data_IF_887749600658
#
_entry.id   IF_887749600658
#
_cell.length_a   1.000
_cell.length_b   1.000
_cell.length_c   1.000
_cell.angle_alpha   90.00
_cell.angle_beta   90.00
_cell.angle_gamma   90.00
#
_symmetry.space_group_name_H-M   'P 1'
#
loop_
_entity.id
_entity.type
_entity.pdbx_description
1 polymer ?
#
# COMPACT_ATOMS: atom_id res chain seq x y z
N UNK A 1 -3.72 -14.86 -1.85
CA UNK A 1 -4.13 -16.58 -1.48
C UNK A 1 -5.30 -16.44 -1.03
N UNK A 2 -6.40 -17.65 -1.28
CA UNK A 2 -7.71 -17.98 -0.93
C UNK A 2 -7.83 -19.41 -0.14
N UNK A 3 -9.05 -19.55 0.53
CA UNK A 3 -9.56 -20.94 1.04
C UNK A 3 -8.31 -21.23 1.54
N UNK A 4 -8.81 -21.96 3.10
CA UNK A 4 -8.06 -22.77 3.92
C UNK A 4 -6.78 -22.86 4.51
N UNK A 5 -6.22 -21.03 4.40
CA UNK A 5 -4.93 -21.28 4.33
C UNK A 5 -4.94 -21.45 5.96
N UNK A 6 -5.63 -21.32 7.15
CA UNK A 6 -5.65 -21.73 8.58
C UNK A 6 -6.96 -22.97 8.63
N UNK A 7 -7.12 -24.21 7.87
CA UNK A 7 -8.41 -24.31 8.29
C UNK A 7 -8.63 -25.35 9.22
N UNK A 8 -7.45 -25.67 9.66
CA UNK A 8 -7.93 -26.25 11.33
C UNK A 8 -8.21 -25.21 12.41
N UNK A 9 -8.31 -24.02 12.15
CA UNK A 9 -8.97 -22.89 13.17
C UNK A 9 -10.09 -23.15 13.00
N UNK A 10 -10.55 -23.58 12.26
CA UNK A 10 -12.38 -23.84 11.87
C UNK A 10 -12.61 -24.55 13.71
N UNK A 11 -12.04 -25.37 14.13
CA UNK A 11 -12.55 -26.19 15.60
C UNK A 11 -10.93 -26.07 16.19
N UNK A 12 -9.90 -25.62 16.16
CA UNK A 12 -8.87 -25.31 17.08
C UNK A 12 -8.82 -23.83 16.98
N UNK A 13 -8.14 -23.09 18.68
CA UNK A 13 -7.72 -21.93 18.97
C UNK A 13 -5.87 -21.27 18.28
N UNK A 14 -5.48 -22.28 17.65
CA UNK A 14 -4.10 -22.45 17.02
C UNK A 14 -3.85 -23.48 15.31
N UNK A 15 -3.61 -22.87 14.66
CA UNK A 15 -3.51 -23.62 13.51
C UNK A 15 -2.44 -24.83 13.32
N UNK A 16 -2.44 -25.42 12.87
CA UNK A 16 -1.17 -27.09 12.43
C UNK A 16 0.01 -25.91 11.74
N UNK A 17 1.07 -26.85 12.45
CA UNK A 17 2.52 -26.16 11.71
C UNK A 17 2.65 -25.78 9.91
N UNK A 18 1.84 -26.70 9.19
CA UNK A 18 1.91 -26.72 7.88
C UNK A 18 0.99 -25.31 7.46
N UNK A 19 0.45 -25.41 7.88
CA UNK A 19 -1.10 -24.29 7.34
C UNK A 19 0.03 -22.50 8.37
N UNK A 20 0.49 -22.58 9.30
CA UNK A 20 1.30 -21.51 9.76
C UNK A 20 2.65 -21.42 8.78
N UNK A 21 3.00 -22.10 8.31
CA UNK A 21 4.01 -22.10 7.22
C UNK A 21 3.69 -21.89 5.88
N UNK A 22 2.54 -22.47 5.47
CA UNK A 22 1.92 -22.06 4.10
C UNK A 22 1.65 -20.56 4.07
N UNK A 23 0.79 -20.02 5.10
CA UNK A 23 0.61 -18.47 5.68
C UNK A 23 1.33 -17.72 5.52
N UNK A 24 2.95 -18.22 5.62
CA UNK A 24 4.14 -17.33 6.32
C UNK A 24 4.52 -17.63 4.61
N UNK A 25 4.64 -18.73 3.68
CA UNK A 25 5.04 -18.68 2.51
C UNK A 25 3.82 -17.74 1.33
N UNK A 26 3.14 -17.83 1.76
CA UNK A 26 2.30 -17.17 0.55
C UNK A 26 2.49 -15.56 0.98
N UNK A 27 2.69 -14.79 2.30
CA UNK A 27 3.44 -13.81 2.30
C UNK A 27 4.88 -13.68 1.05
N UNK A 28 5.81 -14.49 1.71
CA UNK A 28 6.95 -14.88 0.97
C UNK A 28 6.95 -14.56 -0.64
N UNK A 29 6.15 -15.59 -0.88
CA UNK A 29 6.21 -15.40 -2.73
C UNK A 29 5.34 -14.71 -2.89
N UNK A 30 4.85 -13.52 -2.54
CA UNK A 30 4.38 -12.12 -2.80
C UNK A 30 2.72 -11.55 -3.27
N UNK A 31 2.11 -12.74 -2.00
CA UNK A 31 0.69 -12.62 -2.50
C UNK A 31 0.35 -11.01 -1.73
N UNK A 32 -0.69 -10.40 -2.13
CA UNK A 32 -1.27 -8.99 -1.80
C UNK A 32 -1.60 -9.12 -0.41
N UNK A 33 -2.70 -10.02 -0.25
CA UNK A 33 -3.49 -10.29 0.64
C UNK A 33 -3.50 -11.93 0.63
N UNK A 34 -3.99 -12.56 2.07
CA UNK A 34 -4.62 -13.89 2.92
C UNK A 34 -6.21 -13.83 3.14
N UNK A 35 -6.71 -14.70 2.85
CA UNK A 35 -8.25 -14.32 2.90
C UNK A 35 -8.58 -16.07 4.07
N UNK A 36 -9.78 -15.81 5.04
CA UNK A 36 -9.89 -16.29 5.34
C UNK A 36 -11.31 -16.45 4.61
N UNK A 37 -11.57 -18.01 5.31
CA UNK A 37 -13.00 -18.72 4.88
C UNK A 37 -14.00 -18.94 5.91
N UNK A 38 -13.99 -20.34 6.11
CA UNK A 38 -14.84 -21.18 6.93
C UNK A 38 -14.38 -20.67 8.18
N UNK A 39 -12.79 -20.39 8.38
CA UNK A 39 -12.41 -20.17 9.98
C UNK A 39 -13.10 -19.23 10.32
N UNK A 40 -13.62 -18.27 10.00
CA UNK A 40 -14.34 -16.64 9.98
C UNK A 40 -15.83 -16.62 9.60
N UNK A 41 -15.96 -17.58 8.84
CA UNK A 41 -18.04 -17.67 8.22
C UNK A 41 -18.59 -18.38 9.43
N UNK A 42 -18.33 -19.60 10.20
CA UNK A 42 -18.52 -20.59 10.61
C UNK A 42 -17.82 -21.17 11.94
N UNK A 43 -16.54 -20.99 12.12
CA UNK A 43 -15.62 -21.49 12.64
C UNK A 43 -15.74 -21.02 14.43
N UNK A 44 -15.15 -21.76 15.61
CA UNK A 44 -15.70 -21.43 16.45
C UNK A 44 -14.27 -19.92 16.83
N UNK A 45 -13.57 -20.13 16.24
CA UNK A 45 -12.55 -19.20 17.10
C UNK A 45 -12.25 -17.61 15.84
N UNK A 46 -13.39 -17.36 15.25
CA UNK A 46 -13.22 -16.56 14.09
C UNK A 46 -12.26 -15.07 14.26
N UNK A 47 -12.00 -14.34 15.60
CA UNK A 47 -11.07 -13.41 15.83
C UNK A 47 -9.65 -14.05 16.23
N UNK A 48 -9.75 -14.73 16.74
CA UNK A 48 -8.25 -15.29 16.90
C UNK A 48 -7.54 -15.92 15.35
N UNK A 49 -8.14 -16.66 15.05
CA UNK A 49 -8.04 -16.56 13.51
C UNK A 49 -7.35 -15.53 12.70
N UNK A 50 -7.61 -14.20 12.56
CA UNK A 50 -7.78 -13.40 12.01
C UNK A 50 -6.14 -12.54 12.90
N UNK A 51 -6.77 -12.49 13.72
CA UNK A 51 -4.92 -12.51 14.47
C UNK A 51 -4.28 -12.87 14.41
N UNK A 52 -4.18 -14.70 14.02
CA UNK A 52 -3.64 -15.38 13.90
C UNK A 52 -2.57 -15.41 12.76
N UNK A 53 -3.28 -15.21 11.65
CA UNK A 53 -3.12 -14.51 10.27
C UNK A 53 -2.22 -13.49 10.05
N UNK A 54 -2.44 -12.41 10.88
CA UNK A 54 -2.08 -10.92 10.67
C UNK A 54 -0.54 -11.36 11.44
N UNK A 55 -0.62 -12.28 12.58
CA UNK A 55 1.00 -11.87 13.33
C UNK A 55 1.92 -12.80 11.96
N UNK A 56 1.36 -13.96 11.47
CA UNK A 56 2.14 -14.51 10.86
C UNK A 56 2.35 -14.18 9.70
N UNK A 57 1.85 -13.34 8.84
CA UNK A 57 2.04 -12.50 7.99
C UNK A 57 2.78 -11.38 8.22
N UNK A 58 3.00 -10.54 9.12
CA UNK A 58 3.66 -9.27 9.95
C UNK A 58 4.89 -9.78 10.19
N UNK A 59 5.15 -11.20 10.63
CA UNK A 59 6.56 -11.69 10.90
C UNK A 59 7.20 -12.18 9.66
N UNK A 60 6.40 -12.54 8.97
CA UNK A 60 6.68 -13.30 7.60
C UNK A 60 7.39 -12.03 6.97
N UNK A 61 6.78 -10.86 6.85
CA UNK A 61 7.40 -9.95 6.16
C UNK A 61 8.25 -9.02 6.85
N UNK A 62 8.05 -8.75 8.18
CA UNK A 62 9.29 -8.22 8.72
C UNK A 62 10.93 -8.54 8.76
N UNK A 63 11.03 -10.04 8.83
CA UNK A 63 11.99 -11.19 8.79
C UNK A 63 12.40 -11.95 7.57
N UNK A 64 11.25 -11.84 6.82
CA UNK A 64 11.79 -12.32 5.01
C UNK A 64 11.45 -11.31 4.06
N UNK A 65 11.19 -10.53 4.15
CA UNK A 65 11.37 -8.81 3.39
C UNK A 65 12.04 -9.39 1.53
N UNK A 66 13.47 -9.66 1.88
CA UNK A 66 14.68 -9.89 0.74
C UNK A 66 14.30 -11.40 0.51
N UNK A 67 13.43 -11.82 0.69
CA UNK A 67 12.41 -13.02 -0.34
C UNK A 67 11.21 -12.67 -1.26
N UNK A 68 10.72 -11.84 -0.86
CA UNK A 68 9.26 -11.71 -1.60
C UNK A 68 9.97 -10.97 -2.51
N UNK A 69 9.49 -11.37 -4.11
CA UNK A 69 9.29 -11.14 -5.34
C UNK A 69 9.04 -9.61 -5.93
N UNK A 70 10.06 -9.24 -6.23
CA UNK A 70 9.92 -7.66 -6.59
C UNK A 70 9.32 -8.08 -8.21
N UNK A 71 8.18 -7.40 -8.80
CA UNK A 71 7.97 -7.62 -10.26
C UNK A 71 7.85 -6.76 -10.87
N UNK A 72 9.48 -6.22 -10.81
CA UNK A 72 9.98 -4.98 -11.75
C UNK A 72 9.79 -4.80 -12.72
N UNK A 73 10.28 -4.38 -14.21
CA UNK A 73 9.99 -4.24 -15.59
C UNK A 73 8.76 -4.63 -16.13
N UNK A 74 7.46 -4.91 -15.70
CA UNK A 74 6.52 -5.27 -16.47
C UNK A 74 5.25 -4.76 -16.85
N UNK A 75 6.01 -3.28 -16.34
CA UNK A 75 5.25 -2.24 -17.12
C UNK A 75 5.97 -1.08 -17.51
N UNK A 76 6.35 -1.55 -19.03
CA UNK A 76 6.99 -0.04 -20.08
C UNK A 76 6.56 1.10 -20.76
N UNK A 77 5.20 1.05 -19.52
CA UNK A 77 4.89 2.16 -20.07
C UNK A 77 5.39 3.55 -19.09
N UNK A 78 4.82 4.93 -19.84
CA UNK A 78 5.49 5.81 -18.90
C UNK A 78 5.14 5.90 -17.89
N UNK A 79 3.97 6.37 -17.39
CA UNK A 79 3.28 5.42 -16.15
C UNK A 79 3.80 4.17 -15.15
N UNK A 80 4.39 3.28 -15.68
CA UNK A 80 4.99 2.44 -15.40
C UNK A 80 6.70 2.55 -14.80
N UNK A 81 7.31 3.25 -15.80
CA UNK A 81 8.46 3.77 -15.42
C UNK A 81 8.18 4.74 -14.31
N UNK A 82 7.65 5.76 -14.61
CA UNK A 82 7.51 7.00 -13.36
C UNK A 82 7.28 6.04 -11.89
N UNK A 83 6.37 5.37 -12.13
CA UNK A 83 5.70 4.80 -10.61
C UNK A 83 7.28 3.73 -9.95
N UNK A 84 8.02 3.00 -10.97
CA UNK A 84 8.81 2.14 -10.66
C UNK A 84 10.13 3.57 -9.66
N UNK A 85 10.57 4.58 -10.60
CA UNK A 85 10.97 5.25 -10.29
C UNK A 85 10.99 6.00 -9.11
N UNK A 86 9.85 5.99 -8.64
CA UNK A 86 9.17 6.40 -7.78
C UNK A 86 9.73 5.37 -6.38
N UNK A 87 9.64 4.63 -6.76
CA UNK A 87 10.03 2.99 -5.44
C UNK A 87 11.41 3.32 -5.39
N UNK A 88 12.32 3.41 -6.36
CA UNK A 88 13.73 3.36 -6.24
C UNK A 88 14.05 4.68 -5.59
N UNK A 89 13.15 6.26 -5.86
CA UNK A 89 13.45 7.18 -5.27
C UNK A 89 13.12 6.65 -3.80
N UNK A 90 12.51 6.58 -3.22
CA UNK A 90 11.98 6.58 -2.16
C UNK A 90 12.76 5.88 -1.21
N UNK A 91 13.10 4.86 -1.46
CA UNK A 91 14.69 3.62 -0.94
C UNK A 91 15.83 4.38 -1.01
N UNK A 92 16.23 4.78 -1.85
CA UNK A 92 17.60 5.65 -1.73
C UNK A 92 17.90 6.93 -0.96
N UNK A 93 16.19 7.79 -0.86
CA UNK A 93 16.00 8.78 0.07
C UNK A 93 16.18 8.03 1.35
N UNK A 94 15.61 7.20 1.76
CA UNK A 94 14.99 6.65 3.38
C UNK A 94 13.89 7.46 3.21
N UNK A 95 12.59 7.93 2.42
CA UNK A 95 11.49 8.38 2.10
C UNK A 95 11.10 7.70 3.27
N UNK A 96 9.80 8.49 4.64
CA UNK A 96 8.92 7.85 5.49
C UNK A 96 7.47 7.48 4.51
N UNK A 97 7.50 7.59 4.02
CA UNK A 97 6.00 7.54 2.51
C UNK A 97 5.96 7.89 1.08
N UNK A 98 5.68 6.44 0.34
CA UNK A 98 5.27 7.28 -1.08
C UNK A 98 3.74 7.56 -1.04
N UNK A 99 3.27 8.60 -1.43
CA UNK A 99 1.78 9.11 -1.63
C UNK A 99 1.87 9.29 -2.69
N UNK A 100 0.47 8.58 -3.15
CA UNK A 100 0.04 8.72 -5.02
C UNK A 100 -1.31 9.10 -5.09
N UNK A 101 -1.80 10.49 -5.58
CA UNK A 101 -2.95 10.77 -5.77
C UNK A 101 -3.71 9.79 -6.98
N UNK A 102 -5.18 9.39 -6.58
CA UNK A 102 -4.97 8.38 -7.43
C UNK A 102 -6.67 8.24 -7.73
N UNK A 103 -7.69 8.15 -8.68
CA UNK A 103 -8.95 7.91 -8.67
C UNK A 103 -9.69 6.96 -9.21
N UNK A 104 -8.96 5.79 -9.53
CA UNK A 104 -9.11 4.05 -10.16
C UNK A 104 -7.97 3.23 -9.00
N UNK A 105 -6.74 3.85 -8.39
CA UNK A 105 -6.32 2.83 -7.97
C UNK A 105 -4.81 2.74 -8.62
N UNK A 106 -4.56 2.45 -9.85
CA UNK A 106 -3.97 2.17 -10.73
C UNK A 106 -2.51 2.77 -10.50
N UNK A 107 -2.29 3.90 -10.02
CA UNK A 107 -1.05 4.54 -9.85
C UNK A 107 -0.11 3.65 -8.41
N UNK A 108 -1.96 3.50 -7.44
CA UNK A 108 -0.71 3.18 -6.38
C UNK A 108 -0.13 0.97 -6.71
N UNK A 109 -1.43 0.90 -7.67
CA UNK A 109 -0.72 -1.18 -8.16
C UNK A 109 0.17 -0.99 -8.23
N UNK A 110 0.82 -0.08 -9.64
CA UNK A 110 1.78 0.03 -9.87
C UNK A 110 2.93 0.28 -9.18
N UNK A 111 2.79 0.89 -8.24
CA UNK A 111 4.06 1.04 -7.11
C UNK A 111 3.91 0.42 -6.03
N UNK A 112 3.04 -0.22 -5.88
CA UNK A 112 3.02 -1.29 -4.88
C UNK A 112 3.33 -3.02 -5.32
N UNK A 113 3.55 -2.72 -6.91
CA UNK A 113 3.93 -3.95 -7.41
C UNK A 113 5.38 -4.18 -7.48
N UNK A 114 6.29 -2.69 -7.24
CA UNK A 114 7.75 -2.58 -6.97
C UNK A 114 7.66 -3.45 -5.51
N UNK A 115 6.81 -3.66 -5.00
CA UNK A 115 7.38 -4.37 -3.14
C UNK A 115 8.34 -3.10 -2.43
N UNK A 116 8.26 -1.81 -2.40
CA UNK A 116 8.98 -1.01 -1.37
C UNK A 116 8.84 -1.33 -0.05
N UNK A 117 9.95 -1.03 0.61
CA UNK A 117 9.90 -0.99 1.95
C UNK A 117 9.16 0.07 2.73
N UNK A 118 9.12 1.25 1.51
CA UNK A 118 8.53 2.01 1.76
C UNK A 118 6.75 2.29 2.10
N UNK A 119 6.32 2.20 3.26
CA UNK A 119 4.57 2.58 3.25
C UNK A 119 3.80 3.66 2.07
N UNK A 120 2.62 2.97 1.18
CA UNK A 120 2.25 3.75 0.05
C UNK A 120 1.14 3.94 0.63
N UNK A 121 0.53 5.30 0.64
CA UNK A 121 -0.67 6.33 0.85
C UNK A 121 -1.58 6.48 -0.83
N UNK A 122 -2.55 6.12 -0.73
CA UNK A 122 -3.28 6.16 -1.81
C UNK A 122 -4.27 7.09 -1.38
N UNK A 123 -3.81 8.47 -2.02
CA UNK A 123 -4.85 9.63 -1.09
C UNK A 123 -6.25 9.45 -2.61
N UNK A 124 -7.17 9.37 -2.40
CA UNK A 124 -8.74 9.11 -3.38
C UNK A 124 -9.60 9.87 -2.77
N UNK A 125 -10.41 10.47 -3.42
CA UNK A 125 -12.22 11.37 -3.40
C UNK A 125 -13.06 9.74 -3.76
N UNK A 126 -12.96 9.35 -4.25
CA UNK A 126 -13.49 8.11 -5.01
C UNK A 126 -13.45 7.32 -3.79
N UNK A 127 -15.10 6.44 -3.14
CA UNK A 127 -15.17 5.31 -2.28
C UNK A 127 -14.79 3.92 -2.31
N UNK A 128 -15.18 3.68 -3.41
CA UNK A 128 -15.25 2.37 -4.03
C UNK A 128 -13.47 2.54 -4.24
N UNK A 129 -13.01 3.14 -5.10
CA UNK A 129 -11.04 3.26 -4.98
C UNK A 129 -10.70 3.25 -3.47
N UNK A 130 -10.91 4.03 -2.72
CA UNK A 130 -10.72 3.83 -0.76
C UNK A 130 -10.78 2.53 -0.34
N UNK A 131 -11.56 1.82 -0.66
CA UNK A 131 -11.70 0.35 -0.46
C UNK A 131 -11.01 -0.60 -0.64
N UNK A 132 -11.13 -0.24 -2.47
CA UNK A 132 -10.07 -1.53 -3.00
C UNK A 132 -8.64 -1.72 -2.92
N UNK A 133 -8.37 -0.37 -2.44
CA UNK A 133 -7.04 -0.03 -2.30
C UNK A 133 -6.06 -1.15 -0.52
N UNK A 134 -7.36 -1.89 -0.04
CA UNK A 134 -6.92 -2.00 1.06
C UNK A 134 -6.36 -3.79 0.39
N UNK A 135 -6.76 -3.74 -0.88
CA UNK A 135 -6.30 -5.39 -1.35
C UNK A 135 -5.04 -5.53 -1.61
N UNK A 136 -4.35 -4.06 -2.33
CA UNK A 136 -3.11 -3.89 -2.16
C UNK A 136 -1.86 -4.11 -1.30
N UNK A 137 -0.59 -4.77 -1.35
CA UNK A 137 0.21 -4.95 -0.95
C UNK A 137 1.27 -3.36 -0.52
N UNK A 138 1.14 -3.35 1.13
CA UNK A 138 1.73 -2.36 1.37
C UNK A 138 1.07 -0.69 1.35
N UNK A 139 -0.09 -0.88 0.78
CA UNK A 139 -0.83 -0.16 0.94
C UNK A 139 -1.92 0.27 1.66
N UNK A 140 -2.18 1.74 2.02
CA UNK A 140 -3.19 2.20 3.22
C UNK A 140 -4.07 3.68 2.06
N UNK A 141 -5.10 2.89 2.29
CA UNK A 141 -5.91 4.47 1.87
C UNK A 141 -6.61 5.53 2.28
N UNK A 142 -6.87 6.39 1.81
CA UNK A 142 -6.91 7.71 2.71
C UNK A 142 -7.38 8.52 2.01
N UNK A 143 -8.96 8.39 2.34
CA UNK A 143 -10.09 8.95 1.81
C UNK A 143 -10.20 10.44 1.96
N UNK A 144 -10.24 11.63 0.67
CA UNK A 144 -10.40 12.94 0.74
C UNK A 144 -11.79 13.39 0.65
N UNK A 145 -11.96 14.46 1.26
CA UNK A 145 -13.27 15.00 1.41
C UNK A 145 -13.42 16.60 0.57
N UNK A 146 -12.13 16.58 -0.06
CA UNK A 146 -11.71 17.90 -0.91
C UNK A 146 -11.30 17.36 -1.76
N UNK A 147 -11.63 17.87 -3.28
CA UNK A 147 -11.15 18.01 -4.66
C UNK A 147 -9.97 18.27 -4.44
N UNK A 148 -8.89 17.69 -5.28
CA UNK A 148 -7.41 18.25 -5.31
C UNK A 148 -6.89 18.80 -6.64
N UNK A 149 -7.61 18.61 -7.72
CA UNK A 149 -7.66 18.53 -9.04
C UNK A 149 -7.22 20.08 -9.47
N UNK A 150 -7.34 20.73 -9.49
CA UNK A 150 -7.35 22.28 -9.39
C UNK A 150 -6.34 22.99 -8.26
N UNK A 151 -5.63 21.84 -7.29
CA UNK A 151 -4.39 22.74 -6.41
C UNK A 151 -3.21 22.85 -7.44
N UNK A 152 -2.70 24.13 -6.97
CA UNK A 152 -0.88 24.55 -7.41
C UNK A 152 -0.20 23.12 -6.87
N UNK A 153 0.50 23.65 -7.37
CA UNK A 153 1.55 22.42 -6.82
C UNK A 153 2.16 22.62 -5.39
N UNK A 154 2.09 24.02 -5.02
CA UNK A 154 2.60 24.50 -3.92
C UNK A 154 1.29 23.87 -2.54
N UNK A 155 -0.07 24.56 -3.04
CA UNK A 155 -0.93 23.43 -2.12
C UNK A 155 -1.12 22.43 -1.99
N UNK A 156 -1.09 21.37 -3.27
CA UNK A 156 -1.09 20.23 -3.08
C UNK A 156 0.06 19.77 -2.10
N UNK A 157 1.21 19.79 -2.24
CA UNK A 157 2.37 19.34 -1.02
C UNK A 157 1.78 20.31 0.28
N UNK A 158 1.04 21.81 0.63
CA UNK A 158 0.73 22.15 1.84
C UNK A 158 -0.63 20.57 2.26
N UNK A 159 -1.49 20.45 1.30
CA UNK A 159 -2.75 19.32 1.44
C UNK A 159 -2.11 18.31 2.10
N UNK A 160 -1.44 17.60 1.13
CA UNK A 160 -0.44 16.40 1.36
C UNK A 160 -0.02 16.82 3.04
N UNK A 161 0.22 17.45 3.28
CA UNK A 161 1.17 17.50 4.75
C UNK A 161 0.07 17.11 5.70
N UNK A 162 -0.76 18.41 5.76
CA UNK A 162 -2.06 18.60 6.17
C UNK A 162 -2.77 16.88 6.59
N UNK A 163 -3.52 16.27 5.22
CA UNK A 163 -3.53 14.77 5.03
C UNK A 163 -2.97 13.89 5.47
N UNK A 164 -1.57 14.13 6.31
CA UNK A 164 -0.29 12.84 6.39
C UNK A 164 -0.42 13.07 8.09
N UNK A 165 -0.07 14.56 8.21
CA UNK A 165 -0.18 14.78 9.99
C UNK A 165 -1.40 14.08 10.49
N UNK A 166 -2.49 14.41 9.83
CA UNK A 166 -3.62 14.38 10.57
C UNK A 166 -3.86 12.65 10.96
N UNK A 167 -3.58 12.08 9.96
CA UNK A 167 -3.72 10.45 10.45
C UNK A 167 -2.15 9.93 10.65
N UNK A 168 -1.83 10.59 11.55
CA UNK A 168 -0.57 10.11 11.97
C UNK A 168 0.74 9.48 11.28
N UNK A 169 0.31 9.79 10.01
CA UNK A 169 1.68 9.15 8.98
C UNK A 169 2.97 9.41 9.14
N UNK A 170 3.45 10.86 9.24
CA UNK A 170 4.02 11.80 8.93
C UNK A 170 4.78 12.79 10.16
N UNK A 171 5.48 13.05 10.19
CA UNK A 171 6.05 14.74 11.28
C UNK A 171 6.87 15.28 10.43
N UNK A 172 6.88 16.91 10.89
CA UNK A 172 7.66 17.68 10.12
C UNK A 172 9.17 17.41 9.85
N UNK A 173 9.66 17.69 9.53
CA UNK A 173 11.27 17.04 8.59
C UNK A 173 10.93 15.73 8.01
N UNK A 174 10.25 15.03 8.01
CA UNK A 174 10.21 13.90 7.21
C UNK A 174 10.29 13.73 5.62
N UNK A 175 10.59 12.82 4.92
CA UNK A 175 11.01 13.09 3.36
C UNK A 175 9.70 12.14 2.87
N UNK A 176 8.96 12.94 1.69
CA UNK A 176 7.99 11.88 1.44
C UNK A 176 8.38 11.95 -0.55
N UNK A 177 7.78 11.19 -1.47
CA UNK A 177 7.84 10.66 -2.19
C UNK A 177 6.04 11.03 -2.82
N UNK A 178 6.10 12.22 -3.70
CA UNK A 178 4.41 12.28 -4.08
C UNK A 178 4.57 12.08 -5.80
N UNK A 179 3.58 11.20 -6.17
CA UNK A 179 2.92 10.84 -7.66
C UNK A 179 1.36 11.23 -7.41
N UNK A 180 1.60 12.34 -8.55
CA UNK A 180 0.68 12.91 -9.03
C UNK A 180 0.39 12.43 -10.85
N UNK A 181 -0.71 13.34 -11.56
CA UNK A 181 -0.82 13.44 -12.97
C UNK A 181 -0.79 15.02 -13.10
N UNK A 182 0.15 15.71 -14.10
CA UNK A 182 0.43 16.72 -14.46
C UNK A 182 -0.61 18.02 -14.41
N UNK A 183 -0.53 19.41 -13.80
CA UNK A 183 -1.73 20.01 -13.87
C UNK A 183 -2.21 20.43 -15.30
N UNK A 184 -3.58 20.24 -15.20
CA UNK A 184 -4.47 20.25 -16.23
C UNK A 184 -5.41 19.59 -17.06
N UNK A 185 -4.50 18.48 -16.89
CA UNK A 185 -4.54 17.14 -17.51
C UNK A 185 -5.32 15.79 -16.79
N UNK A 186 -6.54 15.77 -16.62
CA UNK A 186 -7.24 15.14 -16.12
C UNK A 186 -7.38 13.69 -16.56
N UNK A 187 -6.08 13.55 -17.09
CA UNK A 187 -6.81 11.89 -17.71
C UNK A 187 -6.76 10.21 -16.54
N UNK A 188 -7.64 9.72 -16.57
CA UNK A 188 -7.51 8.65 -15.51
C UNK A 188 -6.37 7.54 -15.94
N UNK A 189 -5.94 7.24 -15.05
CA UNK A 189 -4.44 6.20 -14.98
C UNK A 189 -3.01 6.89 -15.87
N UNK A 190 -3.23 8.29 -15.82
CA UNK A 190 -1.79 8.80 -16.08
C UNK A 190 -1.44 9.03 -14.60
N UNK A 191 0.09 8.78 -14.61
CA UNK A 191 0.92 9.47 -13.74
C UNK A 191 2.18 9.97 -13.99
N UNK A 192 2.72 11.12 -14.41
CA UNK A 192 3.79 11.52 -15.09
C UNK A 192 4.92 12.33 -14.12
N UNK A 193 4.17 12.88 -12.93
CA UNK A 193 5.13 13.46 -12.02
C UNK A 193 5.40 12.90 -11.18
N UNK A 194 6.85 13.20 -10.17
CA UNK A 194 7.30 12.94 -8.77
C UNK A 194 7.29 13.94 -8.08
N UNK A 195 7.19 13.98 -6.77
CA UNK A 195 8.00 15.03 -6.38
C UNK A 195 8.27 14.54 -4.75
N UNK A 196 9.63 14.61 -4.45
CA UNK A 196 10.45 14.88 -3.27
C UNK A 196 9.94 16.42 -2.20
N UNK A 197 9.04 15.75 -1.49
CA UNK A 197 9.00 16.99 -0.70
C UNK A 197 9.38 16.88 0.93
N UNK A 198 9.84 17.78 1.55
CA UNK A 198 9.86 17.21 3.35
C UNK A 198 8.63 18.49 4.26
N UNK A 199 8.24 17.41 4.69
CA UNK A 199 6.59 17.52 5.38
C UNK A 199 7.12 19.03 6.46
N UNK A 200 6.44 19.82 6.27
CA UNK A 200 6.54 21.38 6.56
C UNK A 200 7.51 22.32 6.62
N UNK A 201 8.49 21.76 5.10
CA UNK A 201 8.92 23.23 4.50
C UNK A 201 8.38 23.70 3.44
N UNK A 202 8.30 25.06 3.67
CA UNK A 202 7.60 26.31 2.48
C UNK A 202 8.52 26.37 1.54
N UNK A 203 8.35 25.47 0.25
CA UNK A 203 9.12 25.69 -0.86
C UNK A 203 8.04 26.74 -1.87
#
# INVERSE_FOLDING_TARGET
VATEVLGSMVHSPVPSRAEASDCANAVLDGADATMTSNETAVGEYPVETVKTMARISGYATEHGFDRIPHLKDLDMSSTGAVSSAAADLAEKLNAKAIVAYTQTGSTVHRVSRERPATPIYGLTTNEHTYHWLALSWGTEGIKLDEDYHDMSRKDLMTFTDEVLRKNGKVANGDKIVVLSSAQGEHLPGRTDSIYVHTVGACD
#
